data_IF_186392453475
#
_entry.id   IF_186392453475
#
_cell.length_a   1.000
_cell.length_b   1.000
_cell.length_c   1.000
_cell.angle_alpha   90.00
_cell.angle_beta   90.00
_cell.angle_gamma   90.00
#
_symmetry.space_group_name_H-M   'P 1'
#
loop_
_entity.id
_entity.type
_entity.pdbx_description
1 polymer ?
#
# COMPACT_ATOMS: atom_id res chain seq x y z
N UNK A 1 45.21 -37.23 15.93
CA UNK A 1 44.38 -36.80 14.84
C UNK A 1 45.06 -35.61 13.68
N UNK A 2 44.19 -36.05 12.82
CA UNK A 2 45.16 -35.62 11.34
C UNK A 2 44.10 -34.53 11.58
N UNK A 3 44.66 -33.00 11.08
CA UNK A 3 44.72 -31.66 11.16
C UNK A 3 43.53 -31.75 9.80
N UNK A 4 43.11 -31.91 9.10
CA UNK A 4 42.18 -31.46 7.81
C UNK A 4 42.20 -29.95 7.79
N UNK A 5 43.42 -29.51 7.09
CA UNK A 5 43.51 -28.32 7.03
C UNK A 5 43.18 -27.79 5.42
N UNK A 6 42.74 -26.46 5.12
CA UNK A 6 42.41 -26.18 3.83
C UNK A 6 43.47 -25.69 3.29
N UNK A 7 43.29 -26.00 1.85
CA UNK A 7 44.55 -25.40 0.71
C UNK A 7 44.61 -24.43 1.17
N UNK A 8 45.78 -23.62 0.83
CA UNK A 8 45.49 -21.72 0.53
C UNK A 8 44.87 -21.30 -0.77
N UNK A 9 44.72 -21.91 -1.71
CA UNK A 9 43.89 -21.64 -2.48
C UNK A 9 42.77 -22.23 -2.51
N UNK A 10 42.00 -23.20 -1.76
CA UNK A 10 41.01 -23.54 -1.31
C UNK A 10 40.37 -22.32 -0.67
N UNK A 11 41.11 -21.78 0.53
CA UNK A 11 40.91 -20.73 1.27
C UNK A 11 40.69 -19.33 -0.11
N UNK A 12 41.40 -19.21 -0.71
CA UNK A 12 40.95 -18.05 -1.49
C UNK A 12 39.86 -17.92 -2.18
N UNK A 13 39.80 -18.99 -2.96
CA UNK A 13 38.45 -19.16 -3.72
C UNK A 13 37.30 -19.29 -2.87
N UNK A 14 37.30 -19.65 -1.76
CA UNK A 14 35.74 -19.63 -0.77
C UNK A 14 35.68 -18.17 -0.30
N UNK A 15 37.02 -17.43 -0.04
CA UNK A 15 36.98 -15.77 0.13
C UNK A 15 35.69 -15.21 -0.91
N UNK A 16 36.58 -15.09 -1.98
CA UNK A 16 35.98 -14.80 -3.62
C UNK A 16 34.28 -15.03 -4.06
N UNK A 17 34.15 -16.21 -3.33
CA UNK A 17 32.92 -16.78 -3.60
C UNK A 17 32.13 -15.82 -2.84
N UNK A 18 31.96 -16.15 -1.67
CA UNK A 18 31.91 -15.54 -0.58
C UNK A 18 31.86 -14.48 -0.82
N UNK A 19 33.03 -13.34 -1.04
CA UNK A 19 32.80 -11.79 -1.28
C UNK A 19 31.92 -11.60 -2.61
N UNK A 20 31.30 -12.13 -3.83
CA UNK A 20 31.05 -11.65 -4.64
C UNK A 20 29.31 -12.16 -4.32
N UNK A 21 28.92 -13.05 -3.36
CA UNK A 21 27.50 -13.54 -2.64
C UNK A 21 27.18 -11.83 -1.98
N UNK A 22 28.22 -11.67 -0.41
CA UNK A 22 27.47 -10.48 0.05
C UNK A 22 27.60 -9.33 -0.68
N UNK A 23 27.89 -9.08 -1.60
CA UNK A 23 28.08 -7.55 -2.36
C UNK A 23 26.27 -7.87 -3.14
N UNK A 24 26.17 -9.13 -4.12
CA UNK A 24 24.92 -9.21 -4.27
C UNK A 24 23.12 -9.29 -3.88
N UNK A 25 24.07 -10.11 -2.46
CA UNK A 25 22.30 -10.34 -1.70
C UNK A 25 22.16 -9.97 -0.77
N UNK A 26 23.61 -8.99 0.19
CA UNK A 26 23.49 -8.38 1.30
C UNK A 26 22.14 -7.09 0.96
N UNK A 27 22.68 -5.99 -0.10
CA UNK A 27 21.59 -4.75 -0.57
C UNK A 27 19.83 -5.45 -0.50
N UNK A 28 19.72 -6.52 -0.97
CA UNK A 28 18.43 -6.97 -1.22
C UNK A 28 18.17 -7.29 -0.12
N UNK A 29 18.95 -8.10 1.05
CA UNK A 29 18.29 -8.29 2.62
C UNK A 29 17.79 -7.29 3.16
N UNK A 30 18.44 -6.12 2.84
CA UNK A 30 18.05 -4.48 3.55
C UNK A 30 16.75 -3.63 3.14
N UNK A 31 16.57 -4.01 1.71
CA UNK A 31 15.90 -3.45 0.77
C UNK A 31 14.41 -3.12 0.69
N UNK A 32 13.50 -4.60 1.35
CA UNK A 32 12.50 -5.12 1.50
C UNK A 32 11.23 -4.27 2.03
N UNK A 33 11.83 -3.94 3.17
CA UNK A 33 10.78 -2.90 4.23
C UNK A 33 10.15 -1.79 3.51
N UNK A 34 11.26 -0.74 2.96
CA UNK A 34 10.78 0.48 2.88
C UNK A 34 9.64 0.54 1.27
N UNK A 35 10.62 -0.38 0.41
CA UNK A 35 9.85 -0.66 -1.06
C UNK A 35 8.63 -0.97 -1.02
N UNK A 36 8.04 -1.77 -0.03
CA UNK A 36 6.80 -2.03 0.45
C UNK A 36 5.81 -1.43 0.47
N UNK A 37 6.16 0.09 1.24
CA UNK A 37 5.42 1.10 1.62
C UNK A 37 4.63 1.64 0.18
N UNK A 38 5.86 1.92 -0.63
CA UNK A 38 5.26 2.49 -1.78
C UNK A 38 4.95 2.63 -2.67
N UNK A 39 4.58 0.83 -2.93
CA UNK A 39 4.31 0.00 -3.61
C UNK A 39 2.51 -0.26 -2.95
N UNK A 40 2.43 0.07 -2.09
CA UNK A 40 1.03 -0.57 -1.69
C UNK A 40 -0.03 1.27 -1.56
N UNK A 41 1.47 2.13 -1.65
CA UNK A 41 0.96 3.60 -1.80
C UNK A 41 0.53 4.03 -3.37
N UNK A 42 1.21 3.59 -4.30
CA UNK A 42 0.94 3.52 -5.49
C UNK A 42 0.14 2.53 -6.53
N UNK A 43 -0.37 1.40 -5.64
CA UNK A 43 -1.52 0.48 -6.55
C UNK A 43 -3.13 1.08 -5.70
N UNK A 44 -2.63 1.54 -4.02
CA UNK A 44 -4.09 2.40 -3.63
C UNK A 44 -4.61 3.16 -4.13
N UNK A 45 -3.50 4.32 -4.38
CA UNK A 45 -3.63 5.43 -5.78
C UNK A 45 -4.49 5.33 -6.84
N UNK A 46 -3.85 3.99 -7.46
CA UNK A 46 -4.54 3.46 -8.88
C UNK A 46 -6.13 2.89 -8.64
N UNK A 47 -6.48 2.55 -7.18
CA UNK A 47 -7.65 2.17 -6.82
C UNK A 47 -8.45 3.45 -6.60
N UNK A 48 -8.10 4.60 -5.87
CA UNK A 48 -8.81 5.54 -5.33
C UNK A 48 -9.52 6.19 -6.41
N UNK A 49 -8.62 6.16 -7.70
CA UNK A 49 -8.36 7.01 -8.67
C UNK A 49 -9.65 6.35 -10.16
N UNK A 50 -9.20 5.26 -9.97
CA UNK A 50 -10.60 4.25 -10.30
C UNK A 50 -11.82 4.78 -10.09
N UNK A 51 -11.59 4.42 -8.86
CA UNK A 51 -12.99 4.82 -7.66
C UNK A 51 -13.59 5.59 -8.12
N UNK A 52 -12.91 6.69 -8.09
CA UNK A 52 -13.28 8.02 -8.09
C UNK A 52 -13.91 8.77 -9.88
N UNK A 53 -13.04 7.99 -10.58
CA UNK A 53 -13.54 8.12 -12.71
C UNK A 53 -14.87 6.98 -12.13
N UNK A 54 -14.93 6.01 -11.43
CA UNK A 54 -16.34 5.16 -11.66
C UNK A 54 -17.58 5.90 -11.06
N UNK A 55 -17.50 6.46 -10.20
CA UNK A 55 -18.36 7.80 -9.57
C UNK A 55 -18.83 8.74 -10.11
N UNK A 56 -17.66 9.38 -11.20
CA UNK A 56 -17.89 10.09 -11.69
C UNK A 56 -18.88 9.76 -13.49
N UNK A 57 -18.77 8.42 -14.02
CA UNK A 57 -18.89 7.88 -14.90
C UNK A 57 -20.40 7.09 -14.49
N UNK A 58 -20.80 6.60 -13.52
CA UNK A 58 -21.80 6.49 -12.78
C UNK A 58 -22.47 6.81 -11.87
N UNK A 59 -23.27 7.99 -12.11
CA UNK A 59 -23.72 8.80 -11.31
C UNK A 59 -25.45 7.97 -10.17
N UNK A 60 -25.76 6.84 -11.08
CA UNK A 60 -26.81 5.84 -10.45
C UNK A 60 -26.03 5.03 -9.08
N UNK A 61 -27.26 5.62 -8.15
CA UNK A 61 -26.83 5.55 -6.25
C UNK A 61 -27.07 3.71 -6.44
N UNK A 62 -27.16 2.71 -7.56
CA UNK A 62 -27.36 1.65 -7.23
C UNK A 62 -25.80 1.23 -6.77
N UNK A 63 -24.90 1.53 -7.66
CA UNK A 63 -23.96 0.92 -7.20
C UNK A 63 -23.00 1.74 -6.41
N UNK A 64 -22.29 0.96 -5.23
CA UNK A 64 -21.23 1.66 -4.42
C UNK A 64 -19.80 1.73 -4.87
N UNK A 65 -19.63 3.20 -4.59
CA UNK A 65 -18.19 3.95 -5.50
C UNK A 65 -17.31 3.89 -3.83
N UNK A 66 -17.39 3.31 -2.83
CA UNK A 66 -16.92 2.91 -2.00
C UNK A 66 -15.69 2.15 -2.08
N UNK A 67 -14.25 2.60 -1.30
CA UNK A 67 -13.59 1.73 -0.67
C UNK A 67 -13.32 1.71 0.47
N UNK A 68 -12.98 0.40 0.72
CA UNK A 68 -12.88 0.25 2.43
C UNK A 68 -11.00 -0.22 2.56
N UNK A 69 -11.29 -0.03 3.55
CA UNK A 69 -9.64 0.16 4.61
C UNK A 69 -9.83 -0.53 5.65
N UNK A 70 -8.82 -1.91 5.90
CA UNK A 70 -8.86 -2.64 7.12
C UNK A 70 -7.35 -2.49 6.84
N UNK A 71 -6.69 -2.57 8.38
CA UNK A 71 -5.56 -2.64 8.81
C UNK A 71 -4.33 -3.92 7.80
N UNK A 72 -5.02 -4.38 7.34
CA UNK A 72 -4.65 -5.60 6.34
C UNK A 72 -5.25 -5.91 4.77
N UNK A 73 -6.19 -4.98 4.37
CA UNK A 73 -6.42 -4.75 3.24
C UNK A 73 -7.35 -3.63 2.62
N UNK A 74 -7.09 -3.08 1.38
CA UNK A 74 -7.99 -2.07 1.00
C UNK A 74 -8.41 -2.62 -0.13
N UNK A 75 -9.52 -2.81 -0.42
CA UNK A 75 -10.75 -3.12 -1.44
C UNK A 75 -11.97 -2.03 -1.88
N UNK A 76 -12.56 -1.79 -3.26
CA UNK A 76 -13.56 -1.86 -3.16
C UNK A 76 -14.70 -2.78 -2.42
N UNK A 77 -15.97 -1.73 -2.42
CA UNK A 77 -17.21 -2.75 -1.89
C UNK A 77 -17.87 -2.93 -2.91
N UNK A 78 -18.62 -4.34 -3.19
CA UNK A 78 -19.42 -4.83 -3.87
C UNK A 78 -20.85 -4.27 -3.37
N UNK A 79 -21.08 -3.79 -2.24
CA UNK A 79 -22.35 -3.64 -1.86
C UNK A 79 -22.24 -1.98 -1.66
N UNK A 80 -23.49 -1.41 -0.97
CA UNK A 80 -23.15 0.22 0.04
C UNK A 80 -22.32 0.18 1.14
N UNK A 81 -21.80 -0.82 1.94
CA UNK A 81 -20.91 -0.97 2.74
C UNK A 81 -20.05 -1.84 2.58
N UNK A 82 -19.13 -1.90 3.31
CA UNK A 82 -17.80 -2.74 3.88
C UNK A 82 -17.83 -3.79 4.23
N UNK A 83 -19.37 -4.46 4.04
CA UNK A 83 -19.60 -5.90 4.55
C UNK A 83 -19.00 -6.63 3.00
N UNK A 84 -19.06 -6.22 2.12
CA UNK A 84 -18.81 -7.75 1.07
C UNK A 84 -17.70 -6.31 0.20
N UNK A 85 -16.46 -7.08 0.12
CA UNK A 85 -15.86 -6.52 -0.49
C UNK A 85 -15.37 -7.34 -2.07
N UNK A 86 -15.35 -6.55 -3.01
CA UNK A 86 -14.75 -7.11 -4.64
C UNK A 86 -13.26 -7.73 -4.67
N UNK A 87 -13.00 -9.07 -3.74
CA UNK A 87 -12.13 -9.60 -3.73
C UNK A 87 -11.56 -10.11 -5.05
N UNK A 88 -12.81 -10.23 -6.26
CA UNK A 88 -12.42 -11.42 -6.85
C UNK A 88 -11.80 -10.38 -8.46
N UNK A 89 -11.26 -9.10 -8.07
CA UNK A 89 -10.60 -8.20 -8.99
C UNK A 89 -9.12 -7.89 -8.49
N UNK A 90 -8.29 -8.60 -8.40
CA UNK A 90 -7.18 -8.69 -8.07
C UNK A 90 -6.05 -7.68 -8.63
N UNK A 91 -6.58 -6.83 -9.29
CA UNK A 91 -6.17 -5.63 -9.62
C UNK A 91 -7.04 -4.59 -8.80
N UNK A 92 -7.51 -4.80 -8.41
CA UNK A 92 -8.65 -3.48 -7.24
C UNK A 92 -8.18 -3.73 -5.65
N UNK A 93 -7.38 -4.94 -5.39
CA UNK A 93 -7.24 -5.31 -3.96
C UNK A 93 -5.51 -5.05 -3.52
N UNK A 94 -5.42 -4.55 -2.46
CA UNK A 94 -4.13 -4.40 -1.97
C UNK A 94 -4.25 -4.90 -0.67
N UNK A 95 -3.33 -6.10 -0.75
CA UNK A 95 -3.52 -6.90 1.07
C UNK A 95 -1.95 -6.49 1.08
N UNK A 96 -1.84 -6.49 2.41
CA UNK A 96 -0.84 -6.32 3.12
C UNK A 96 -0.25 -6.95 4.68
N UNK A 97 0.86 -7.60 4.64
CA UNK A 97 0.69 -8.49 5.14
C UNK A 97 0.64 -8.09 7.17
N UNK A 98 -0.09 -9.23 7.41
CA UNK A 98 -0.38 -8.59 9.21
C UNK A 98 1.06 -8.64 10.10
N UNK A 99 1.90 -9.15 9.69
CA UNK A 99 3.51 -9.18 10.43
C UNK A 99 4.33 -7.77 9.78
N UNK A 100 4.17 -7.13 8.81
CA UNK A 100 4.29 -6.17 8.80
C UNK A 100 4.75 -5.06 9.73
N UNK A 101 6.21 -4.67 10.12
CA UNK A 101 6.03 -3.74 11.21
C UNK A 101 6.45 -2.36 10.33
N UNK A 102 6.73 -2.33 9.06
CA UNK A 102 7.65 -0.75 8.06
C UNK A 102 5.83 -0.46 7.38
N UNK A 103 5.07 -1.25 7.31
CA UNK A 103 3.53 -0.77 6.75
C UNK A 103 2.71 -0.85 7.48
N UNK A 104 2.29 -0.08 7.68
CA UNK A 104 0.61 0.44 8.70
C UNK A 104 -0.10 1.42 8.08
N UNK A 105 -1.33 0.61 7.59
CA UNK A 105 -2.61 1.59 6.65
C UNK A 105 -3.06 2.32 8.14
N UNK A 106 -2.88 3.90 8.24
CA UNK A 106 -3.59 4.57 9.56
C UNK A 106 -4.15 5.55 8.22
N UNK A 107 -5.23 5.16 8.12
CA UNK A 107 -6.69 6.48 7.66
C UNK A 107 -6.82 7.72 8.82
N UNK A 108 -7.04 9.05 8.49
CA UNK A 108 -7.16 10.32 8.99
C UNK A 108 -7.65 11.45 8.43
N UNK A 109 -9.06 11.65 8.96
CA UNK A 109 -9.60 12.74 8.44
C UNK A 109 -8.78 13.94 9.18
N UNK A 110 -9.73 15.31 8.53
CA UNK A 110 -9.12 17.00 9.24
C UNK A 110 -8.96 16.88 10.42
N UNK A 111 -10.17 16.27 11.39
CA UNK A 111 -9.89 16.00 12.52
C UNK A 111 -9.25 14.95 13.02
N UNK A 112 -8.15 13.95 12.59
CA UNK A 112 -7.15 13.31 12.80
C UNK A 112 -8.52 12.16 13.47
N UNK A 113 -9.41 11.72 12.91
CA UNK A 113 -10.53 10.66 13.19
C UNK A 113 -10.12 9.90 11.60
N UNK A 114 -10.16 8.11 12.92
CA UNK A 114 -9.90 7.36 11.82
C UNK A 114 -11.10 6.95 11.28
N UNK A 115 -10.82 6.73 9.57
CA UNK A 115 -12.34 6.54 8.97
C UNK A 115 -12.29 4.64 8.20
N UNK A 116 -13.22 4.06 8.10
CA UNK A 116 -12.83 2.59 7.97
C UNK A 116 -13.44 2.75 6.16
N UNK A 117 -14.07 3.83 5.94
CA UNK A 117 -15.05 3.72 4.52
C UNK A 117 -14.64 5.37 3.80
N UNK A 118 -14.32 5.43 2.45
CA UNK A 118 -13.90 6.42 1.64
C UNK A 118 -15.08 6.09 0.46
N UNK A 119 -16.27 7.16 -0.07
CA UNK A 119 -17.02 7.12 -1.51
C UNK A 119 -16.69 8.60 -1.81
N UNK A 120 -16.77 8.42 -2.81
CA UNK A 120 -17.10 9.31 -3.88
C UNK A 120 -17.72 10.06 -4.44
N UNK A 121 -18.80 11.25 -4.58
CA UNK A 121 -19.73 11.13 -5.34
C UNK A 121 -19.54 11.49 -6.64
N UNK A 122 -20.68 11.55 -7.24
CA UNK A 122 -20.99 12.04 -8.45
C UNK A 122 -19.76 13.17 -9.10
N UNK A 123 -19.14 14.02 -8.59
CA UNK A 123 -18.14 14.58 -8.92
C UNK A 123 -17.03 14.27 -8.56
N UNK A 124 -16.68 13.13 -7.94
CA UNK A 124 -15.40 12.57 -8.05
C UNK A 124 -15.18 13.40 -6.38
N UNK A 125 -15.23 14.11 -5.76
CA UNK A 125 -15.14 14.48 -4.13
C UNK A 125 -15.61 13.35 -3.11
N UNK A 126 -14.28 13.77 -1.70
CA UNK A 126 -14.72 12.24 -0.97
C UNK A 126 -16.23 12.88 -0.34
N UNK A 127 -16.98 11.94 0.02
CA UNK A 127 -17.95 12.09 1.39
C UNK A 127 -16.96 12.07 2.40
N UNK A 128 -15.93 12.92 3.17
CA UNK A 128 -15.55 13.05 4.08
C UNK A 128 -15.23 14.47 4.82
N UNK A 129 -14.95 14.57 5.76
CA UNK A 129 -14.35 15.60 6.43
C UNK A 129 -12.87 15.77 6.06
N UNK A 130 -12.70 16.17 4.68
CA UNK A 130 -11.14 16.22 4.61
C UNK A 130 -11.08 17.89 4.11
N UNK A 131 -11.20 19.06 5.15
CA UNK A 131 -11.70 20.47 5.24
C UNK A 131 -10.33 20.61 4.54
N UNK A 132 -8.78 20.07 5.47
CA UNK A 132 -7.75 20.59 5.09
C UNK A 132 -7.23 19.46 4.42
N UNK A 133 -6.78 18.34 4.41
CA UNK A 133 -6.86 16.77 4.04
C UNK A 133 -6.82 16.02 4.84
N UNK A 134 -7.75 14.97 3.80
CA UNK A 134 -7.28 13.83 4.45
C UNK A 134 -6.13 12.75 4.08
N UNK A 135 -5.63 12.06 5.00
CA UNK A 135 -4.26 10.96 5.27
C UNK A 135 -4.43 10.14 5.11
N UNK A 136 -4.19 8.94 4.17
CA UNK A 136 -3.91 7.59 4.11
C UNK A 136 -2.35 7.38 4.27
N UNK A 137 -2.01 6.87 5.57
CA UNK A 137 -1.09 6.27 6.26
C UNK A 137 -0.17 5.08 5.39
N UNK A 138 0.69 4.95 5.14
CA UNK A 138 1.20 3.99 4.92
C UNK A 138 2.97 3.06 5.62
N UNK A 139 2.95 4.26 6.70
CA UNK A 139 4.40 4.52 7.31
C UNK A 139 5.41 5.43 6.59
N UNK A 140 6.47 5.10 5.32
CA UNK A 140 6.98 5.66 4.80
C UNK A 140 6.45 6.15 3.35
N UNK A 141 5.23 6.07 2.97
CA UNK A 141 4.95 6.63 1.86
C UNK A 141 3.05 7.45 2.28
N UNK A 142 2.49 8.31 1.77
CA UNK A 142 1.48 8.81 2.15
C UNK A 142 0.67 9.20 1.14
N UNK A 143 -1.01 8.97 1.42
CA UNK A 143 -1.59 9.60 -0.06
C UNK A 143 -2.43 10.34 1.13
N UNK A 144 -2.23 11.91 0.23
CA UNK A 144 -3.41 12.79 0.88
C UNK A 144 -4.38 12.84 -0.42
N UNK A 145 -5.49 13.42 0.07
CA UNK A 145 -6.98 13.05 -0.17
C UNK A 145 -7.37 15.03 0.19
N UNK A 146 -7.64 15.85 -0.69
CA UNK A 146 -7.85 17.04 -0.78
C UNK A 146 -10.07 17.32 -1.07
N UNK A 147 -10.48 17.92 -0.01
CA UNK A 147 -11.80 17.84 -0.23
C UNK A 147 -12.40 18.35 -1.72
N UNK A 148 -11.62 18.43 -2.35
CA UNK A 148 -12.42 18.78 -4.03
C UNK A 148 -12.38 17.60 -5.11
N UNK A 149 -11.34 16.35 -4.44
CA UNK A 149 -11.20 15.47 -4.98
C UNK A 149 -9.76 15.04 -5.28
N UNK A 150 -8.92 16.31 -5.14
CA UNK A 150 -7.15 15.47 -4.99
C UNK A 150 -7.42 14.98 -5.21
N UNK A 151 -6.15 13.58 -5.58
CA UNK A 151 -5.92 12.56 -5.00
C UNK A 151 -4.26 12.36 -5.31
N UNK A 152 -2.93 12.54 -4.11
CA UNK A 152 -2.23 12.55 -4.42
C UNK A 152 -0.95 12.14 -3.61
N UNK A 153 0.06 11.95 -3.48
CA UNK A 153 0.96 11.20 -2.94
C UNK A 153 1.47 12.56 -1.78
N UNK A 154 1.69 12.19 -0.29
CA UNK A 154 1.69 13.64 0.76
C UNK A 154 3.18 14.15 0.40
N UNK A 155 3.71 15.33 0.33
CA UNK A 155 4.79 15.45 0.61
C UNK A 155 5.45 15.68 2.02
#
# INVERSE_FOLDING_TARGET
MKQQGFSLVELIITLVILGTLAVTVVPKFFTNESFDSFEFRDRSLTILRTMQLRAMQNTNNTLSHKVCFSSTQIAPAITNNCANLALDFAYLVVNIPANSTATRIQTLDSNSASFSELEFDDFGRPNLNCAANCKIDFGEADICISAQGGIYACE
#
